data_IF_299805238874
#
_entry.id   IF_299805238874
#
_cell.length_a   1.000
_cell.length_b   1.000
_cell.length_c   1.000
_cell.angle_alpha   90.00
_cell.angle_beta   90.00
_cell.angle_gamma   90.00
#
_symmetry.space_group_name_H-M   'P 1'
#
loop_
_entity.id
_entity.type
_entity.pdbx_description
1 polymer ?
#
# COMPACT_ATOMS: atom_id res chain seq x y z
N UNK A 1 40.40 7.02 -11.45
CA UNK A 1 39.23 6.42 -10.49
C UNK A 1 39.14 7.12 -9.19
N UNK A 2 38.25 7.30 -8.52
CA UNK A 2 38.75 7.44 -6.86
C UNK A 2 39.14 6.62 -5.95
N UNK A 3 39.97 7.08 -5.13
CA UNK A 3 40.21 5.88 -4.76
C UNK A 3 39.60 5.89 -3.12
N UNK A 4 38.85 7.11 -2.73
CA UNK A 4 37.94 7.44 -1.57
C UNK A 4 37.15 6.95 -2.08
N UNK A 5 35.97 6.46 -0.52
CA UNK A 5 34.66 6.07 -0.84
C UNK A 5 33.83 7.05 -0.52
N UNK A 6 32.51 6.52 -1.09
CA UNK A 6 30.95 7.13 -1.15
C UNK A 6 30.47 6.90 -0.46
N UNK A 7 29.94 6.96 0.89
CA UNK A 7 28.96 6.10 1.42
C UNK A 7 27.27 7.00 1.56
N UNK A 8 26.17 5.85 1.42
CA UNK A 8 24.94 6.57 1.24
C UNK A 8 24.35 5.54 2.07
N UNK A 9 23.45 6.14 2.96
CA UNK A 9 22.84 5.86 4.22
C UNK A 9 21.21 6.00 3.92
N UNK A 10 20.52 5.34 4.19
CA UNK A 10 18.88 5.61 4.09
C UNK A 10 18.04 5.02 5.47
N UNK A 11 17.11 5.44 5.63
CA UNK A 11 15.88 5.02 6.62
C UNK A 11 14.60 5.49 6.22
N UNK A 12 13.70 5.03 6.55
CA UNK A 12 12.62 5.63 6.74
C UNK A 12 11.98 5.58 8.41
N UNK A 13 10.77 6.21 8.60
CA UNK A 13 10.39 6.65 9.77
C UNK A 13 10.10 5.94 10.40
N UNK A 14 8.59 4.91 9.48
CA UNK A 14 8.14 3.63 10.16
C UNK A 14 8.58 2.75 9.17
N UNK A 15 7.97 1.14 9.33
CA UNK A 15 8.26 0.40 8.34
C UNK A 15 6.95 -0.15 7.80
N UNK A 16 5.65 0.32 8.44
CA UNK A 16 4.24 -0.08 7.92
C UNK A 16 3.81 1.63 7.74
N UNK A 17 3.22 2.07 6.56
CA UNK A 17 2.67 2.96 6.10
C UNK A 17 1.08 2.57 5.90
N UNK A 18 0.00 3.41 5.85
CA UNK A 18 -1.19 3.11 5.63
C UNK A 18 -1.41 3.55 3.60
N UNK A 19 -2.39 3.50 2.92
CA UNK A 19 -2.89 4.22 1.71
C UNK A 19 -3.28 5.39 2.01
N UNK A 20 -2.22 6.33 0.86
CA UNK A 20 -2.44 7.17 0.73
C UNK A 20 -1.23 8.58 2.07
N UNK A 21 -1.08 7.75 3.31
CA UNK A 21 -0.05 8.27 4.19
C UNK A 21 1.56 8.68 3.43
N UNK A 22 1.99 9.87 3.18
CA UNK A 22 3.34 10.10 2.92
C UNK A 22 4.65 9.44 3.88
N UNK A 23 5.70 8.72 2.68
CA UNK A 23 6.12 8.21 3.53
C UNK A 23 7.67 8.90 3.90
N UNK A 24 8.17 9.29 4.94
CA UNK A 24 9.23 10.18 5.08
C UNK A 24 10.82 8.96 5.21
N UNK A 25 11.95 9.55 3.42
CA UNK A 25 12.44 8.82 3.38
C UNK A 25 14.09 9.64 4.02
N UNK A 26 15.14 9.14 5.15
CA UNK A 26 16.19 10.04 5.42
C UNK A 26 17.11 9.83 4.76
N UNK A 27 17.79 10.72 3.92
CA UNK A 27 18.71 10.53 3.05
C UNK A 27 20.46 10.85 3.83
N UNK A 28 21.10 10.43 3.96
CA UNK A 28 22.41 10.65 4.57
C UNK A 28 23.40 10.15 3.11
N UNK A 29 24.39 11.21 3.17
CA UNK A 29 25.71 11.16 1.81
C UNK A 29 26.91 11.41 2.37
N UNK A 30 27.78 10.69 3.23
CA UNK A 30 29.30 10.93 3.06
C UNK A 30 29.95 10.95 1.84
N UNK A 31 30.72 11.70 0.98
CA UNK A 31 31.44 11.95 -0.50
C UNK A 31 32.51 12.25 0.56
N UNK A 32 33.37 11.13 0.87
CA UNK A 32 35.01 11.17 0.66
C UNK A 32 35.46 10.98 -0.76
N UNK A 33 34.54 11.13 -1.71
CA UNK A 33 35.77 10.85 -3.29
C UNK A 33 35.58 12.22 -4.07
N UNK A 34 36.27 11.67 -4.96
CA UNK A 34 36.64 13.24 -6.09
C UNK A 34 35.40 13.21 -6.78
N UNK A 35 34.47 12.94 -6.89
CA UNK A 35 33.56 13.00 -7.66
C UNK A 35 32.52 13.90 -7.09
N UNK A 36 31.63 14.35 -7.82
CA UNK A 36 30.56 15.30 -7.49
C UNK A 36 29.15 14.33 -7.92
N UNK A 37 28.09 14.39 -6.66
CA UNK A 37 26.94 13.80 -6.81
C UNK A 37 26.05 15.05 -7.86
N UNK A 38 25.43 14.30 -8.71
CA UNK A 38 24.84 15.47 -9.52
C UNK A 38 23.01 15.64 -9.08
N UNK A 39 22.53 14.71 -9.02
CA UNK A 39 20.97 14.09 -8.31
C UNK A 39 21.03 12.80 -7.49
N UNK A 40 19.79 13.44 -6.90
CA UNK A 40 19.05 12.14 -5.99
C UNK A 40 17.63 11.89 -6.20
N UNK A 41 17.90 10.68 -6.56
CA UNK A 41 16.57 10.26 -7.13
C UNK A 41 15.85 9.14 -5.70
N UNK A 42 14.57 9.20 -5.58
CA UNK A 42 13.71 8.75 -4.54
C UNK A 42 12.49 8.04 -5.44
N UNK A 43 12.62 6.61 -5.20
CA UNK A 43 11.24 6.04 -6.12
C UNK A 43 10.66 5.20 -5.50
N UNK A 44 9.53 4.93 -4.89
CA UNK A 44 8.36 3.38 -4.59
C UNK A 44 8.16 2.17 -5.71
N UNK A 45 8.35 0.94 -5.43
CA UNK A 45 8.62 0.27 -6.59
C UNK A 45 7.58 -0.80 -5.81
N UNK A 46 6.68 -1.10 -6.46
CA UNK A 46 5.81 -1.88 -6.41
C UNK A 46 6.64 -3.41 -7.00
N UNK A 47 6.48 -4.41 -7.02
CA UNK A 47 6.78 -6.04 -6.84
C UNK A 47 5.59 -6.49 -6.65
N UNK A 48 5.19 -7.51 -7.63
CA UNK A 48 4.37 -8.64 -7.69
C UNK A 48 4.62 -9.80 -8.46
N UNK A 49 4.86 -11.12 -7.44
CA UNK A 49 5.76 -11.69 -8.03
C UNK A 49 4.31 -13.47 -7.85
N UNK A 50 3.64 -13.50 -9.32
CA UNK A 50 2.86 -14.18 -9.61
C UNK A 50 3.09 -16.14 -9.29
N UNK A 51 3.08 -16.76 -8.64
CA UNK A 51 3.34 -18.08 -7.77
C UNK A 51 2.77 -18.97 -7.92
N UNK A 52 1.48 -18.71 -9.08
CA UNK A 52 -0.07 -19.67 -9.51
C UNK A 52 0.44 -19.52 -11.50
N UNK A 53 0.07 -21.03 -11.65
CA UNK A 53 0.15 -21.38 -12.77
C UNK A 53 1.20 -20.84 -14.17
N UNK A 54 2.00 -19.60 -14.02
CA UNK A 54 3.31 -19.37 -14.46
C UNK A 54 4.14 -18.66 -13.48
N UNK A 55 5.08 -18.49 -13.25
CA UNK A 55 5.71 -17.85 -12.28
C UNK A 55 6.31 -16.32 -12.78
N UNK A 56 5.92 -15.66 -13.04
CA UNK A 56 6.35 -14.43 -13.54
C UNK A 56 6.41 -13.41 -11.88
N UNK A 57 7.69 -12.16 -12.48
CA UNK A 57 7.75 -11.08 -11.65
C UNK A 57 7.65 -9.71 -12.16
N UNK A 58 6.85 -8.54 -11.55
CA UNK A 58 6.22 -7.46 -12.61
C UNK A 58 6.86 -6.38 -11.77
N UNK A 59 7.44 -5.62 -12.15
CA UNK A 59 8.48 -4.39 -11.08
C UNK A 59 7.77 -3.20 -11.13
N UNK A 60 6.93 -2.50 -10.70
CA UNK A 60 6.31 -1.03 -11.42
C UNK A 60 6.91 -0.05 -10.04
N UNK A 61 7.29 1.29 -11.01
CA UNK A 61 7.57 2.69 -9.67
C UNK A 61 6.34 2.79 -9.61
N UNK A 62 5.52 3.19 -8.51
CA UNK A 62 4.45 3.77 -8.36
C UNK A 62 4.33 5.21 -7.42
N UNK A 63 5.58 5.36 -7.23
CA UNK A 63 5.74 6.86 -6.92
C UNK A 63 7.35 7.37 -7.34
N UNK A 64 7.88 8.92 -7.82
CA UNK A 64 8.99 9.19 -7.84
C UNK A 64 9.42 10.58 -7.91
N UNK A 65 10.61 10.95 -7.82
CA UNK A 65 10.85 12.08 -6.94
C UNK A 65 12.65 12.32 -7.16
N UNK A 66 12.68 13.58 -7.99
CA UNK A 66 14.03 13.60 -8.80
C UNK A 66 14.49 15.02 -8.53
N UNK A 67 15.42 15.19 -7.36
CA UNK A 67 16.20 16.41 -7.07
C UNK A 67 17.25 16.38 -7.50
N UNK A 68 17.40 17.46 -8.40
CA UNK A 68 18.77 17.97 -8.16
C UNK A 68 19.80 18.67 -7.59
N UNK A 69 19.53 17.95 -5.88
CA UNK A 69 20.45 18.30 -5.03
C UNK A 69 22.06 17.75 -5.24
N UNK A 70 22.47 18.53 -5.46
CA UNK A 70 24.07 18.11 -5.39
C UNK A 70 24.72 18.19 -4.04
N UNK A 71 26.03 17.12 -4.27
CA UNK A 71 26.97 16.77 -3.22
C UNK A 71 28.10 16.85 -3.71
N UNK A 72 29.03 18.41 -3.13
CA UNK A 72 30.33 18.16 -3.66
C UNK A 72 31.29 17.42 -2.94
N UNK A 73 32.66 17.02 -3.61
CA UNK A 73 33.74 16.25 -3.41
C UNK A 73 34.03 16.76 -1.54
N UNK A 74 34.62 15.71 -1.12
CA UNK A 74 34.61 15.71 0.62
C UNK A 74 33.95 16.42 1.28
N UNK A 75 32.28 16.05 1.18
CA UNK A 75 31.90 17.04 1.64
C UNK A 75 30.16 15.90 2.25
N UNK A 76 29.27 16.36 3.13
CA UNK A 76 28.53 15.39 3.63
C UNK A 76 27.05 16.11 3.41
N UNK A 77 25.86 15.22 3.22
CA UNK A 77 24.37 15.83 3.25
C UNK A 77 23.45 15.02 3.41
N UNK A 78 22.66 15.51 4.09
CA UNK A 78 21.65 15.06 4.79
C UNK A 78 20.14 16.23 4.38
N UNK A 79 19.07 14.69 4.22
CA UNK A 79 17.84 15.27 4.20
C UNK A 79 16.95 14.63 3.58
N UNK A 80 15.76 14.88 4.42
CA UNK A 80 14.40 14.14 3.95
C UNK A 80 13.43 14.61 3.20
N UNK A 81 13.22 13.25 2.13
CA UNK A 81 11.78 12.75 1.07
C UNK A 81 10.75 12.86 1.51
N UNK A 82 10.16 13.04 0.74
CA UNK A 82 8.73 12.87 1.17
C UNK A 82 7.60 12.70 -0.05
N UNK A 83 7.31 11.26 -0.13
CA UNK A 83 6.84 10.73 -1.39
C UNK A 83 5.63 9.75 -0.37
N UNK A 84 4.89 9.42 -1.61
CA UNK A 84 3.27 9.09 -1.50
C UNK A 84 2.89 8.15 -2.59
N UNK A 85 2.91 6.88 -2.53
CA UNK A 85 2.44 6.03 -3.39
C UNK A 85 1.02 6.57 -3.51
N UNK A 86 0.28 6.56 -4.71
CA UNK A 86 -0.93 6.83 -4.80
C UNK A 86 -1.65 6.11 -6.35
N UNK A 87 -2.82 5.22 -6.53
CA UNK A 87 -3.17 4.92 -7.91
C UNK A 87 -3.19 5.84 -8.31
N UNK A 88 -3.69 7.13 -8.05
CA UNK A 88 -4.24 8.01 -8.92
C UNK A 88 -3.16 8.45 -9.91
N UNK A 89 -2.17 8.60 -9.24
CA UNK A 89 -0.44 8.53 -10.58
C UNK A 89 -0.12 7.66 -11.22
N UNK A 90 -0.89 6.37 -11.08
CA UNK A 90 -0.43 5.60 -11.87
C UNK A 90 -1.33 4.43 -12.29
N UNK A 91 -2.60 5.15 -13.09
CA UNK A 91 -3.64 4.18 -13.48
C UNK A 91 -3.59 3.78 -14.84
N UNK A 92 -2.63 4.53 -15.88
CA UNK A 92 -1.91 4.48 -16.94
C UNK A 92 -1.14 3.01 -17.51
N UNK A 93 -0.56 3.24 -15.62
CA UNK A 93 0.31 2.10 -15.73
C UNK A 93 -0.20 0.56 -15.88
N UNK A 94 0.07 -0.47 -16.35
CA UNK A 94 0.22 -1.87 -16.42
C UNK A 94 1.16 -2.65 -15.90
N UNK A 95 0.51 -3.99 -15.42
CA UNK A 95 1.57 -4.68 -14.70
C UNK A 95 1.63 -4.46 -13.29
N UNK A 96 0.61 -3.22 -12.26
CA UNK A 96 0.27 -3.53 -10.88
C UNK A 96 -0.34 -4.26 -10.74
N UNK A 97 -0.31 -4.76 -9.32
CA UNK A 97 -1.47 -5.48 -8.64
C UNK A 97 -2.03 -4.25 -7.57
N UNK A 98 -3.27 -4.70 -7.91
CA UNK A 98 -4.76 -3.71 -7.45
C UNK A 98 -5.33 -4.53 -6.54
N UNK A 99 -6.35 -3.68 -5.43
CA UNK A 99 -7.20 -4.39 -4.26
C UNK A 99 -8.23 -4.56 -5.24
N UNK A 100 -8.76 -4.06 -6.07
CA UNK A 100 -10.06 -4.49 -6.80
C UNK A 100 -9.74 -3.75 -8.37
N UNK A 101 -11.09 -3.46 -9.03
CA UNK A 101 -11.16 -3.57 -10.80
C UNK A 101 -10.49 -1.68 -10.87
N UNK A 102 -9.24 -1.38 -11.80
CA UNK A 102 -9.26 0.00 -12.17
C UNK A 102 -10.55 1.12 -12.39
N UNK A 103 -11.74 0.33 -12.68
CA UNK A 103 -12.82 1.28 -13.17
C UNK A 103 -13.62 1.42 -12.04
N UNK A 104 -13.47 1.10 -10.91
CA UNK A 104 -14.08 1.32 -9.08
C UNK A 104 -13.33 2.08 -8.92
N UNK A 105 -14.33 3.03 -8.18
CA UNK A 105 -13.39 4.79 -7.46
C UNK A 105 -12.60 4.37 -6.20
N UNK A 106 -12.93 3.07 -5.58
CA UNK A 106 -12.51 2.93 -3.96
C UNK A 106 -11.11 1.88 -4.08
N UNK A 107 -10.78 1.29 -5.37
CA UNK A 107 -9.51 0.71 -5.88
C UNK A 107 -8.66 1.62 -5.48
N UNK A 108 -7.32 0.93 -4.84
CA UNK A 108 -5.77 1.21 -4.53
C UNK A 108 -4.83 0.17 -5.02
N UNK A 109 -3.69 0.48 -4.77
CA UNK A 109 -2.28 -0.34 -4.68
C UNK A 109 -2.59 -1.48 -3.91
N UNK A 110 -2.48 -2.47 -4.24
CA UNK A 110 -2.30 -3.48 -3.55
C UNK A 110 -1.81 -3.36 -2.00
N UNK A 111 -2.30 -3.90 -1.39
CA UNK A 111 -1.58 -3.82 -0.23
C UNK A 111 -0.65 -4.99 0.28
N UNK A 112 0.70 -4.90 0.66
CA UNK A 112 2.04 -5.91 0.94
C UNK A 112 1.30 -7.23 1.50
N UNK A 113 1.28 -8.24 0.77
CA UNK A 113 1.26 -9.90 1.12
C UNK A 113 2.13 -9.97 2.95
N UNK A 114 1.38 -10.48 3.67
CA UNK A 114 1.61 -10.79 4.75
C UNK A 114 1.87 -12.67 4.89
N UNK A 115 3.15 -12.96 5.21
CA UNK A 115 3.23 -14.54 4.56
C UNK A 115 3.40 -14.76 5.95
N UNK A 116 2.97 -15.82 6.85
CA UNK A 116 3.12 -16.49 8.18
C UNK A 116 4.12 -17.38 8.31
N UNK A 117 4.87 -17.34 9.00
CA UNK A 117 5.92 -18.44 8.68
C UNK A 117 5.48 -20.12 8.85
N UNK A 118 5.92 -20.75 7.78
CA UNK A 118 5.53 -22.32 7.57
C UNK A 118 4.45 -21.63 6.76
N UNK A 119 3.76 -20.51 5.93
CA UNK A 119 2.78 -20.55 5.25
C UNK A 119 3.46 -21.00 3.97
N UNK A 120 2.85 -21.60 2.79
CA UNK A 120 3.03 -22.28 1.69
C UNK A 120 2.82 -20.73 0.78
N UNK A 121 3.85 -20.16 0.27
CA UNK A 121 3.67 -19.05 -0.55
C UNK A 121 2.66 -19.32 -1.97
N UNK A 122 3.04 -20.44 -2.52
CA UNK A 122 3.02 -20.81 -3.82
C UNK A 122 0.88 -20.76 -3.84
N UNK A 123 0.78 -20.89 -2.38
CA UNK A 123 -0.62 -21.04 -2.59
C UNK A 123 -1.61 -19.32 -2.49
N UNK A 124 -1.04 -18.84 -2.44
CA UNK A 124 -1.09 -17.07 -1.68
C UNK A 124 -1.29 -16.68 -3.25
N UNK A 125 -1.60 -17.19 -4.45
CA UNK A 125 -1.40 -16.93 -5.80
C UNK A 125 -0.47 -15.68 -6.02
N UNK A 126 -0.58 -14.42 -6.09
CA UNK A 126 -0.02 -13.14 -6.07
C UNK A 126 0.62 -12.58 -4.61
N UNK A 127 2.49 -12.60 -4.59
CA UNK A 127 2.69 -12.11 -3.70
C UNK A 127 3.01 -10.15 -3.80
N UNK A 128 2.49 -9.23 -3.07
CA UNK A 128 2.58 -7.61 -3.39
C UNK A 128 3.98 -7.43 -2.28
N UNK A 129 5.28 -6.79 -2.76
CA UNK A 129 6.03 -6.34 -1.78
C UNK A 129 6.52 -5.13 -2.29
N UNK A 130 6.79 -3.71 -1.24
CA UNK A 130 7.20 -3.02 -1.58
C UNK A 130 8.27 -2.50 -0.96
N UNK A 131 9.30 -1.62 -1.85
CA UNK A 131 10.35 -1.18 -1.85
C UNK A 131 10.74 -0.03 -1.87
N UNK A 132 11.45 1.15 -0.76
CA UNK A 132 11.75 2.52 -1.52
C UNK A 132 13.39 2.60 -2.16
N UNK A 133 13.58 3.05 -3.25
CA UNK A 133 15.19 3.29 -3.14
C UNK A 133 15.51 4.70 -3.60
N UNK A 134 16.78 4.50 -2.92
CA UNK A 134 17.12 5.69 -3.18
C UNK A 134 18.43 5.52 -4.09
N UNK A 135 18.62 6.26 -4.99
CA UNK A 135 19.56 6.66 -6.30
C UNK A 135 20.12 7.45 -6.06
N UNK A 136 21.53 7.65 -6.15
CA UNK A 136 22.53 8.83 -6.44
C UNK A 136 23.10 8.48 -7.92
N UNK A 137 23.20 10.32 -8.40
CA UNK A 137 23.71 9.27 -9.91
C UNK A 137 25.12 10.56 -9.71
N UNK A 138 26.06 9.86 -9.85
CA UNK A 138 27.51 10.79 -10.08
C UNK A 138 28.13 10.84 -10.84
N UNK A 139 28.73 12.27 -11.10
CA UNK A 139 29.03 12.92 -11.71
C UNK A 139 30.54 11.77 -12.87
N UNK A 140 30.13 11.53 -14.32
CA UNK A 140 31.41 10.68 -14.77
C UNK A 140 31.34 9.34 -14.06
N UNK A 141 30.86 8.97 -13.56
CA UNK A 141 30.64 7.47 -12.68
C UNK A 141 29.32 6.99 -12.23
N UNK A 142 29.29 5.65 -11.86
CA UNK A 142 28.15 5.00 -12.31
C UNK A 142 27.65 5.48 -11.03
N UNK A 143 26.18 4.77 -11.23
CA UNK A 143 24.80 4.94 -9.90
C UNK A 143 25.44 4.33 -8.38
N UNK A 144 25.19 5.07 -7.19
CA UNK A 144 24.97 4.08 -6.28
C UNK A 144 23.78 4.47 -5.91
N UNK A 145 23.22 3.08 -5.47
CA UNK A 145 21.49 2.80 -4.68
C UNK A 145 21.49 1.97 -3.51
N UNK A 146 20.75 2.15 -2.93
CA UNK A 146 20.29 1.88 -1.90
C UNK A 146 18.88 1.18 -1.76
N UNK A 147 18.32 0.05 -1.51
CA UNK A 147 16.86 0.11 -1.52
C UNK A 147 15.90 -0.50 0.01
N UNK A 148 14.98 -0.10 0.56
CA UNK A 148 14.26 -0.06 2.33
C UNK A 148 12.77 -1.08 1.93
N UNK A 149 12.73 -1.74 2.65
CA UNK A 149 11.30 -2.44 2.27
C UNK A 149 10.60 -1.80 3.04
N UNK A 150 9.46 -2.01 2.92
CA UNK A 150 8.32 -1.32 4.15
C UNK A 150 7.13 -2.06 3.69
N UNK A 151 6.05 -1.84 4.65
CA UNK A 151 4.45 -2.50 4.54
C UNK A 151 3.24 -1.97 4.38
N UNK A 152 2.55 -1.98 3.39
CA UNK A 152 1.58 -0.56 2.72
C UNK A 152 0.64 -1.42 2.96
N UNK A 153 -0.53 -0.76 3.89
CA UNK A 153 -1.57 -1.59 4.52
C UNK A 153 -2.94 -0.62 4.51
N UNK A 154 -4.46 -0.91 4.49
CA UNK A 154 -4.90 -0.33 4.73
C UNK A 154 -5.39 0.21 6.10
N UNK A 155 -5.74 1.59 6.10
CA UNK A 155 -5.56 1.84 8.02
C UNK A 155 -6.44 0.76 8.67
N UNK A 156 -6.47 1.07 10.43
CA UNK A 156 -7.45 0.16 10.75
C UNK A 156 -9.22 0.61 10.76
N UNK A 157 -9.38 -0.39 11.03
CA UNK A 157 -10.93 0.02 11.19
C UNK A 157 -11.41 1.19 12.29
N UNK A 158 -12.40 1.52 12.57
CA UNK A 158 -12.55 2.01 13.88
C UNK A 158 -12.60 1.02 14.61
N UNK A 159 -12.74 0.82 15.98
CA UNK A 159 -13.13 0.02 16.83
C UNK A 159 -14.53 0.13 17.60
N UNK A 160 -15.52 -0.54 17.12
CA UNK A 160 -16.77 -0.97 16.96
C UNK A 160 -16.93 -1.24 18.82
N UNK A 161 -17.65 0.24 19.70
CA UNK A 161 -17.54 0.02 21.18
C UNK A 161 -18.82 -0.60 21.04
N UNK A 162 -18.35 -2.41 20.91
CA UNK A 162 -20.04 -2.84 21.29
C UNK A 162 -21.27 -2.76 22.49
N UNK A 163 -21.70 -2.01 22.41
CA UNK A 163 -22.70 -1.96 23.24
C UNK A 163 -22.91 -3.33 24.29
N UNK A 164 -23.16 -2.86 25.60
CA UNK A 164 -23.01 -3.92 26.71
C UNK A 164 -24.49 -4.83 26.08
N UNK A 165 -24.15 -6.28 25.91
CA UNK A 165 -25.15 -7.45 25.26
C UNK A 165 -25.76 -7.03 26.88
N UNK A 166 -27.31 -7.12 26.75
CA UNK A 166 -28.13 -7.56 28.16
C UNK A 166 -28.24 -8.82 28.43
N UNK A 167 -27.68 -8.84 29.78
CA UNK A 167 -27.29 -10.07 30.24
C UNK A 167 -28.99 -10.40 30.53
N UNK A 168 -29.17 -11.50 29.84
CA UNK A 168 -30.60 -12.69 30.08
C UNK A 168 -30.69 -13.03 31.05
N UNK A 169 -31.50 -12.81 32.23
CA UNK A 169 -31.40 -13.39 33.37
C UNK A 169 -32.68 -14.45 33.07
N UNK A 170 -33.02 -15.58 32.85
CA UNK A 170 -33.77 -16.86 33.21
C UNK A 170 -34.68 -16.42 33.99
N UNK A 171 -36.03 -16.62 33.56
CA UNK A 171 -37.64 -16.81 34.46
C UNK A 171 -37.23 -18.13 33.74
N UNK A 172 -37.95 -19.08 35.25
CA UNK A 172 -38.33 -20.31 35.08
C UNK A 172 -40.11 -20.01 35.65
N UNK A 173 -40.31 -20.29 34.01
CA UNK A 173 -42.20 -20.18 34.28
C UNK A 173 -42.76 -21.20 32.81
N UNK A 174 -43.27 -22.30 33.32
CA UNK A 174 -44.14 -23.28 32.24
C UNK A 174 -45.03 -22.28 31.61
N UNK A 175 -45.40 -21.99 30.51
CA UNK A 175 -47.13 -21.51 30.02
C UNK A 175 -46.88 -21.74 28.23
N UNK A 176 -48.06 -22.29 28.19
CA UNK A 176 -48.09 -22.88 26.49
C UNK A 176 -47.65 -21.73 25.27
N UNK A 177 -46.88 -22.49 24.51
CA UNK A 177 -46.73 -21.64 23.47
C UNK A 177 -47.73 -20.96 22.36
N UNK A 178 -47.67 -19.90 22.27
CA UNK A 178 -48.74 -19.52 21.24
C UNK A 178 -47.94 -18.39 20.33
N UNK A 179 -48.44 -18.75 19.36
CA UNK A 179 -48.10 -18.79 18.21
C UNK A 179 -47.79 -17.46 17.72
N UNK A 180 -46.83 -16.61 18.49
CA UNK A 180 -46.38 -15.22 17.58
C UNK A 180 -44.87 -14.60 17.84
N UNK A 181 -44.17 -15.34 17.83
CA UNK A 181 -42.61 -15.68 17.45
C UNK A 181 -41.78 -14.15 17.44
N UNK A 182 -42.24 -13.31 16.90
CA UNK A 182 -42.28 -11.70 16.53
C UNK A 182 -43.00 -10.55 17.47
N UNK A 183 -42.50 -10.60 18.79
CA UNK A 183 -42.89 -9.11 19.83
C UNK A 183 -41.05 -8.57 19.67
N UNK A 184 -41.18 -7.22 18.89
CA UNK A 184 -40.35 -6.49 18.80
C UNK A 184 -40.44 -5.41 19.59
N UNK A 185 -39.92 -5.88 20.47
CA UNK A 185 -39.10 -5.62 22.07
C UNK A 185 -38.46 -3.95 21.85
N UNK A 186 -39.92 -3.17 21.66
CA UNK A 186 -39.18 -1.56 21.64
C UNK A 186 -38.24 -1.21 23.37
N UNK A 187 -37.35 -1.85 23.40
CA UNK A 187 -36.38 -1.63 24.07
C UNK A 187 -35.42 -0.53 23.58
N UNK A 188 -35.42 1.08 23.81
CA UNK A 188 -34.58 2.05 23.50
C UNK A 188 -33.20 1.96 24.28
N UNK A 189 -32.58 1.62 23.05
CA UNK A 189 -31.27 1.53 23.07
C UNK A 189 -30.77 1.46 21.72
N UNK A 190 -30.04 2.87 20.99
CA UNK A 190 -29.82 3.31 19.90
C UNK A 190 -30.50 2.41 18.42
N UNK A 191 -31.40 3.72 18.03
CA UNK A 191 -32.26 3.60 16.80
C UNK A 191 -30.89 4.14 15.46
N UNK A 192 -30.31 2.78 15.38
CA UNK A 192 -29.37 2.86 14.24
C UNK A 192 -30.60 2.42 13.01
N UNK A 193 -31.06 3.27 12.29
CA UNK A 193 -31.75 3.18 11.31
C UNK A 193 -30.91 2.30 10.22
N UNK A 194 -31.56 1.34 9.96
CA UNK A 194 -31.04 0.36 8.55
C UNK A 194 -31.08 1.70 6.86
N UNK A 195 -29.74 1.56 6.62
CA UNK A 195 -30.22 2.46 5.26
C UNK A 195 -29.61 1.16 4.12
N UNK A 196 -30.41 1.16 3.17
CA UNK A 196 -30.34 0.24 2.20
C UNK A 196 -29.48 0.92 1.16
N UNK A 197 -28.37 0.27 0.43
CA UNK A 197 -27.41 0.95 -0.30
C UNK A 197 -26.99 -0.40 -1.62
N UNK A 198 -26.87 -0.16 -2.89
CA UNK A 198 -26.86 -0.99 -3.80
C UNK A 198 -25.22 -1.57 -3.25
N UNK A 199 -25.15 -2.83 -3.72
CA UNK A 199 -23.96 -3.78 -3.24
C UNK A 199 -23.14 -3.20 -4.78
N UNK A 200 -23.31 -2.74 -5.79
CA UNK A 200 -22.28 -2.24 -6.85
C UNK A 200 -22.06 -1.22 -6.56
N UNK A 201 -19.95 -1.38 -6.73
CA UNK A 201 -19.23 -0.63 -6.36
C UNK A 201 -19.43 0.49 -7.32
N UNK A 202 -19.28 2.00 -6.99
CA UNK A 202 -19.22 3.43 -8.11
C UNK A 202 -17.85 3.38 -8.81
N UNK A 203 -18.28 3.51 -10.01
CA UNK A 203 -17.37 3.28 -11.34
C UNK A 203 -16.77 4.82 -11.02
N UNK A 204 -15.64 4.96 -11.37
CA UNK A 204 -14.60 5.80 -11.89
C UNK A 204 -15.50 6.82 -12.97
N UNK A 205 -15.60 8.20 -13.07
CA UNK A 205 -15.78 9.12 -13.71
C UNK A 205 -14.43 9.11 -14.54
N UNK A 206 -14.99 9.27 -15.99
CA UNK A 206 -14.35 9.17 -17.17
C UNK A 206 -13.70 8.15 -17.86
N UNK A 207 -13.77 7.30 -17.15
CA UNK A 207 -13.30 5.87 -17.79
C UNK A 207 -14.15 5.36 -18.95
N UNK A 208 -13.87 5.54 -20.27
CA UNK A 208 -14.71 4.97 -21.19
C UNK A 208 -14.96 3.21 -21.34
N UNK A 209 -16.03 2.88 -21.18
CA UNK A 209 -16.21 1.43 -21.56
C UNK A 209 -15.61 0.71 -22.55
N UNK A 210 -14.18 0.20 -22.47
CA UNK A 210 -13.86 -1.04 -23.51
C UNK A 210 -14.61 -2.04 -23.03
N UNK A 211 -15.65 -2.35 -24.03
CA UNK A 211 -16.31 -3.50 -23.54
C UNK A 211 -15.46 -4.56 -23.74
N UNK A 212 -15.41 -5.11 -22.69
CA UNK A 212 -14.68 -6.83 -22.92
C UNK A 212 -15.81 -7.92 -23.21
N UNK A 213 -16.78 -7.45 -24.33
CA UNK A 213 -17.33 -8.64 -24.96
C UNK A 213 -17.29 -8.61 -26.05
N UNK A 214 -16.79 -9.70 -26.85
CA UNK A 214 -16.15 -10.37 -28.12
C UNK A 214 -14.94 -10.46 -28.08
N UNK A 215 -14.06 -10.46 -27.46
CA UNK A 215 -12.23 -11.79 -28.16
C UNK A 215 -12.59 -12.95 -27.48
N UNK A 216 -13.57 -14.26 -27.65
CA UNK A 216 -12.87 -15.36 -27.57
C UNK A 216 -14.35 -16.34 -28.79
N UNK A 217 -13.27 -15.51 -30.38
CA UNK A 217 -13.79 -17.10 -31.09
C UNK A 217 -12.14 -17.46 -31.77
#
# INVERSE_FOLDING_TARGET
MSDRSLHLEASLDKELYYHGEPLSVNVHVTNNSTKTIKKIKVSVRQYADICLFSTAQYKCPVAQIEQDDQVSPSSTFCKVYTVTPLLSNNREKRGLALDGKLKHEDTNLASSTIVKEGANKEVLGILVSYRVKVKLVVARGGDVSVELPFVLMHPKPHDHVSPPRPQSATPETDVPVDTNLIEFDTNYATDDDIVFEDFARLRLKGMKDEDYEDQFC
#
